data_IF_936072003530
#
_entry.id   IF_936072003530
#
_cell.length_a   1.000
_cell.length_b   1.000
_cell.length_c   1.000
_cell.angle_alpha   90.00
_cell.angle_beta   90.00
_cell.angle_gamma   90.00
#
_symmetry.space_group_name_H-M   'P 1'
#
loop_
_entity.id
_entity.type
_entity.pdbx_description
1 polymer ?
#
# COMPACT_ATOMS: atom_id res chain seq x y z
N UNK A 1 -27.29 -5.49 -10.65
CA UNK A 1 -26.71 -6.23 -10.08
C UNK A 1 -25.72 -5.04 -9.30
N UNK A 2 -25.47 -5.22 -8.04
CA UNK A 2 -24.38 -4.75 -6.99
C UNK A 2 -22.73 -4.51 -8.14
N UNK A 3 -22.09 -3.44 -7.57
CA UNK A 3 -20.90 -3.78 -8.37
C UNK A 3 -19.78 -5.24 -7.92
N UNK A 4 -20.01 -5.63 -6.61
CA UNK A 4 -19.82 -7.24 -6.09
C UNK A 4 -20.54 -7.65 -7.02
N UNK A 5 -22.00 -7.77 -6.84
CA UNK A 5 -22.31 -8.96 -8.07
C UNK A 5 -21.96 -9.48 -9.03
N UNK A 6 -22.02 -7.87 -9.86
CA UNK A 6 -21.35 -8.00 -11.08
C UNK A 6 -19.91 -8.47 -11.37
N UNK A 7 -19.04 -8.13 -10.97
CA UNK A 7 -17.89 -8.31 -10.68
C UNK A 7 -17.47 -10.11 -10.56
N UNK A 8 -18.39 -10.40 -9.18
CA UNK A 8 -17.74 -11.51 -8.82
C UNK A 8 -18.83 -12.48 -10.33
N UNK A 9 -19.61 -12.00 -10.63
CA UNK A 9 -20.49 -12.89 -11.93
C UNK A 9 -19.53 -13.22 -13.00
N UNK A 10 -19.04 -11.81 -13.30
CA UNK A 10 -17.40 -11.97 -14.47
C UNK A 10 -16.41 -13.25 -13.88
N UNK A 11 -16.36 -12.68 -13.11
CA UNK A 11 -15.01 -13.82 -12.48
C UNK A 11 -15.26 -15.24 -12.48
N UNK A 12 -16.57 -15.48 -12.19
CA UNK A 12 -17.09 -16.90 -12.21
C UNK A 12 -17.35 -17.40 -13.73
N UNK A 13 -17.19 -16.76 -14.61
CA UNK A 13 -17.84 -17.11 -16.02
C UNK A 13 -18.83 -16.45 -16.03
N UNK A 14 -19.87 -16.45 -15.28
CA UNK A 14 -21.26 -16.08 -15.16
C UNK A 14 -21.67 -14.93 -16.40
N UNK A 15 -23.19 -14.74 -16.35
CA UNK A 15 -22.96 -13.63 -17.49
C UNK A 15 -23.68 -12.57 -16.44
N UNK A 16 -22.65 -11.11 -16.35
CA UNK A 16 -23.07 -10.11 -15.75
C UNK A 16 -24.34 -9.33 -16.30
N UNK A 17 -25.01 -8.56 -15.49
CA UNK A 17 -25.69 -7.52 -15.96
C UNK A 17 -25.38 -6.56 -17.49
N UNK A 18 -23.99 -5.93 -17.30
CA UNK A 18 -23.50 -5.23 -17.83
C UNK A 18 -21.79 -5.96 -17.36
N UNK A 19 -20.95 -5.46 -18.98
CA UNK A 19 -19.75 -5.47 -18.71
C UNK A 19 -19.15 -4.85 -17.38
N UNK A 20 -18.54 -5.67 -16.36
CA UNK A 20 -18.13 -4.67 -15.36
C UNK A 20 -16.56 -3.49 -15.45
N UNK A 21 -16.81 -2.37 -15.15
CA UNK A 21 -15.53 -1.36 -15.49
C UNK A 21 -14.96 -1.40 -14.22
N UNK A 22 -13.51 -1.39 -14.22
CA UNK A 22 -12.40 -1.05 -12.91
C UNK A 22 -11.45 -0.52 -13.85
N UNK A 23 -11.48 0.74 -13.65
CA UNK A 23 -9.99 1.10 -14.33
C UNK A 23 -9.27 1.37 -13.19
N UNK A 24 -7.44 1.28 -13.21
CA UNK A 24 -6.86 1.81 -12.57
C UNK A 24 -6.53 2.70 -12.14
N UNK A 25 -7.57 3.72 -11.75
CA UNK A 25 -6.91 5.35 -10.88
C UNK A 25 -5.87 5.21 -10.21
N UNK A 26 -5.15 4.14 -10.03
CA UNK A 26 -4.11 4.26 -9.23
C UNK A 26 -4.39 5.17 -7.98
N UNK A 27 -3.17 6.17 -7.35
CA UNK A 27 -3.50 6.98 -6.29
C UNK A 27 -3.55 8.67 -6.66
N UNK A 28 -3.40 9.02 -7.38
CA UNK A 28 -3.06 10.32 -8.14
C UNK A 28 -4.71 10.78 -8.59
N UNK A 29 -5.49 10.03 -9.22
CA UNK A 29 -7.29 10.10 -8.95
C UNK A 29 -7.92 10.64 -7.80
N UNK A 30 -7.72 9.09 -6.53
CA UNK A 30 -7.65 9.44 -5.04
C UNK A 30 -7.27 10.60 -4.58
N UNK A 31 -6.40 10.56 -4.77
CA UNK A 31 -5.72 12.02 -3.68
C UNK A 31 -6.29 13.34 -4.22
N UNK A 32 -6.44 13.69 -5.72
CA UNK A 32 -6.63 14.59 -6.61
C UNK A 32 -8.45 15.39 -5.38
N UNK A 33 -9.21 13.76 -5.61
CA UNK A 33 -11.00 14.47 -5.40
C UNK A 33 -10.83 14.65 -3.92
N UNK A 34 -9.50 14.15 -3.06
CA UNK A 34 -9.71 14.90 -1.48
C UNK A 34 -8.88 15.73 -1.58
N UNK A 35 -8.59 16.83 -2.44
CA UNK A 35 -8.19 18.36 -2.60
C UNK A 35 -6.86 18.23 -1.52
N UNK A 36 -6.48 17.32 -0.94
CA UNK A 36 -5.51 17.44 -0.21
C UNK A 36 -3.94 17.17 -1.00
N UNK A 37 -2.69 17.48 0.01
CA UNK A 37 -1.62 17.63 -0.18
C UNK A 37 -0.95 16.21 -0.26
N UNK A 38 -0.31 15.58 -1.10
CA UNK A 38 -0.34 13.93 -1.34
C UNK A 38 0.66 13.54 -0.03
N UNK A 39 1.03 14.39 0.52
CA UNK A 39 2.39 13.77 1.84
C UNK A 39 0.90 13.90 3.06
N UNK A 40 0.19 14.22 3.21
CA UNK A 40 -1.26 14.40 4.17
C UNK A 40 -1.70 12.91 4.11
N UNK A 41 -1.82 12.30 2.65
CA UNK A 41 -2.67 11.00 2.43
C UNK A 41 -1.25 9.82 2.97
N UNK A 42 -0.14 10.10 2.59
CA UNK A 42 0.62 9.29 2.43
C UNK A 42 1.51 8.94 3.99
N UNK A 43 1.94 10.09 4.24
CA UNK A 43 2.90 10.77 6.01
C UNK A 43 2.07 10.67 6.87
N UNK A 44 0.56 11.15 6.71
CA UNK A 44 -0.45 11.05 8.21
C UNK A 44 -1.23 10.34 8.14
N UNK A 45 -1.86 9.38 6.97
CA UNK A 45 -2.64 9.10 6.80
C UNK A 45 -3.99 9.46 7.13
N UNK A 46 -4.31 10.89 6.41
CA UNK A 46 -5.16 12.01 6.37
C UNK A 46 -5.84 12.25 5.84
N UNK A 47 -7.10 11.75 4.78
CA UNK A 47 -7.66 10.33 5.07
C UNK A 47 -6.62 9.51 4.43
N UNK A 48 -7.03 8.34 5.03
CA UNK A 48 -6.29 7.01 3.91
C UNK A 48 -6.65 7.09 2.88
N UNK A 49 -5.79 6.71 1.93
CA UNK A 49 -6.28 6.74 0.48
C UNK A 49 -7.00 5.37 -0.23
N UNK A 50 -7.31 4.75 0.69
CA UNK A 50 -8.55 3.89 0.05
C UNK A 50 -9.91 4.37 0.41
N UNK A 51 -10.02 5.60 1.54
CA UNK A 51 -10.94 6.62 1.80
C UNK A 51 -10.98 6.96 0.03
N UNK A 52 -10.30 7.71 -0.26
CA UNK A 52 -10.17 8.55 -1.27
C UNK A 52 -10.57 7.88 -2.77
N UNK A 53 -10.03 6.83 -2.85
CA UNK A 53 -10.70 5.54 -3.92
C UNK A 53 -12.15 4.79 -3.95
N UNK A 54 -12.47 4.78 -2.42
CA UNK A 54 -14.35 4.74 -2.68
C UNK A 54 -14.81 6.03 -2.88
N UNK A 55 -14.09 7.12 -2.58
CA UNK A 55 -14.70 8.47 -3.39
C UNK A 55 -14.90 8.69 -4.67
N UNK A 56 -13.92 8.15 -4.94
CA UNK A 56 -13.34 8.03 -7.00
C UNK A 56 -14.51 7.08 -7.29
N UNK A 57 -14.61 5.80 -6.96
CA UNK A 57 -15.87 4.95 -7.12
C UNK A 57 -17.14 5.07 -7.31
N UNK A 58 -17.74 6.29 -6.51
CA UNK A 58 -18.65 6.88 -5.99
C UNK A 58 -18.87 7.72 -7.18
N UNK A 59 -18.23 8.71 -7.38
CA UNK A 59 -18.00 10.01 -8.15
C UNK A 59 -18.34 9.25 -9.77
N UNK A 60 -17.11 8.35 -10.25
CA UNK A 60 -17.17 8.08 -11.10
C UNK A 60 -18.40 6.50 -12.15
N UNK A 61 -18.70 6.14 -10.82
CA UNK A 61 -19.98 4.99 -10.99
C UNK A 61 -19.19 3.95 -11.47
N UNK A 62 -17.95 3.62 -11.49
CA UNK A 62 -17.37 2.21 -12.13
C UNK A 62 -17.44 0.78 -10.88
N UNK A 63 -16.93 -0.22 -10.95
CA UNK A 63 -16.85 -1.19 -10.29
C UNK A 63 -15.68 -1.35 -9.48
N UNK A 64 -15.77 -1.32 -8.27
CA UNK A 64 -14.70 -1.55 -6.87
C UNK A 64 -13.58 -2.72 -7.29
N UNK A 65 -12.40 -2.46 -7.80
CA UNK A 65 -11.55 -3.73 -7.47
C UNK A 65 -10.38 -3.25 -6.68
N UNK A 66 -10.40 -3.61 -5.47
CA UNK A 66 -9.73 -3.04 -4.17
C UNK A 66 -8.35 -4.34 -4.07
N UNK A 67 -6.86 -3.48 -5.07
CA UNK A 67 -5.93 -5.00 -4.56
C UNK A 67 -4.91 -4.27 -3.55
N UNK A 68 -5.50 -3.17 -2.76
CA UNK A 68 -4.75 -2.63 -1.84
C UNK A 68 -4.72 -3.10 -0.36
N UNK A 69 -6.06 -4.58 -0.04
CA UNK A 69 -6.03 -5.09 0.79
C UNK A 69 -5.24 -6.05 1.42
N UNK A 70 -3.70 -5.32 2.33
CA UNK A 70 -2.76 -6.56 2.18
C UNK A 70 -2.55 -7.34 3.44
N UNK A 71 -2.95 -8.52 3.45
CA UNK A 71 -2.77 -9.73 4.76
C UNK A 71 -1.10 -8.96 5.23
N UNK A 72 -1.27 -8.44 6.59
CA UNK A 72 -0.40 -7.41 7.25
C UNK A 72 0.02 -5.81 6.68
N UNK A 73 -1.00 -4.97 5.69
CA UNK A 73 -1.01 -3.59 4.83
C UNK A 73 0.19 -3.28 6.19
N UNK A 74 1.35 -2.50 5.81
CA UNK A 74 1.97 -1.82 6.73
C UNK A 74 3.56 -2.68 7.45
N UNK A 75 3.60 -4.12 7.09
CA UNK A 75 4.79 -4.65 7.04
C UNK A 75 5.66 -4.35 6.47
N UNK A 76 6.38 -2.53 6.70
CA UNK A 76 7.96 -2.61 6.73
C UNK A 76 8.26 -3.75 7.16
N UNK A 77 9.51 -4.48 7.34
CA UNK A 77 10.25 -5.16 8.29
C UNK A 77 10.33 -4.83 10.05
N UNK A 78 9.57 -3.69 10.23
CA UNK A 78 9.17 -3.22 11.70
C UNK A 78 8.20 -4.19 12.22
N UNK A 79 7.34 -4.66 11.34
CA UNK A 79 6.31 -5.77 11.53
C UNK A 79 6.81 -7.05 11.69
N UNK A 80 8.14 -7.32 11.38
CA UNK A 80 8.34 -8.65 11.67
C UNK A 80 9.30 -8.49 13.11
N UNK A 81 8.88 -9.21 14.26
CA UNK A 81 8.32 -9.56 15.62
C UNK A 81 9.97 -9.48 15.83
N UNK A 82 10.71 -9.32 15.65
CA UNK A 82 12.10 -8.55 16.70
C UNK A 82 12.97 -7.64 15.35
N UNK A 83 12.44 -6.99 14.69
CA UNK A 83 13.12 -6.22 13.68
C UNK A 83 13.37 -4.43 14.76
N UNK A 84 14.57 -3.80 14.90
CA UNK A 84 13.91 -2.58 15.40
C UNK A 84 13.95 -1.37 14.07
N UNK A 85 12.76 -0.86 13.98
CA UNK A 85 12.61 0.16 12.64
C UNK A 85 12.61 1.25 13.13
N UNK A 86 13.26 2.55 12.33
CA UNK A 86 13.23 3.75 13.02
C UNK A 86 13.07 5.09 11.70
N UNK A 87 12.24 5.34 11.40
CA UNK A 87 11.57 6.31 10.81
C UNK A 87 12.11 7.67 10.94
N UNK A 88 13.38 8.30 10.78
CA UNK A 88 13.57 9.82 11.01
C UNK A 88 13.63 10.83 10.09
N UNK A 89 13.01 12.18 10.43
CA UNK A 89 12.80 12.88 9.88
C UNK A 89 14.35 13.67 9.13
N UNK A 90 14.07 13.73 8.00
CA UNK A 90 15.40 14.36 7.38
C UNK A 90 15.23 16.16 6.90
N UNK A 91 13.80 16.52 6.31
CA UNK A 91 13.41 17.47 6.26
C UNK A 91 12.34 17.72 6.31
N UNK A 92 11.67 18.94 5.97
CA UNK A 92 10.23 19.30 6.37
C UNK A 92 10.20 20.79 5.81
N UNK A 93 9.58 20.16 4.04
CA UNK A 93 9.57 21.92 3.58
C UNK A 93 7.92 21.84 3.24
N UNK A 94 7.47 23.00 2.27
CA UNK A 94 6.11 23.18 2.00
C UNK A 94 5.67 22.14 1.14
N UNK A 95 7.15 21.96 -0.01
CA UNK A 95 6.97 20.76 -1.38
C UNK A 95 6.88 20.00 -1.08
N UNK A 96 7.57 19.32 -0.07
CA UNK A 96 7.94 17.46 0.17
C UNK A 96 8.60 17.46 1.57
N UNK A 97 8.06 16.34 2.28
CA UNK A 97 8.46 15.50 3.49
C UNK A 97 9.38 14.51 2.77
N UNK A 98 10.94 14.64 4.01
CA UNK A 98 11.50 13.10 3.66
C UNK A 98 11.91 12.85 4.74
N UNK A 99 12.23 11.17 4.84
CA UNK A 99 12.10 10.82 5.74
C UNK A 99 13.43 9.25 5.44
N UNK A 100 13.83 9.35 6.38
CA UNK A 100 14.97 8.21 6.54
C UNK A 100 14.48 7.08 7.33
N UNK A 101 14.50 6.08 6.67
CA UNK A 101 13.99 4.98 7.54
C UNK A 101 14.76 3.68 7.50
N UNK A 102 14.83 3.01 8.98
CA UNK A 102 16.51 2.63 9.52
C UNK A 102 15.87 1.29 10.10
N UNK A 103 16.54 -0.19 9.40
CA UNK A 103 16.10 -1.07 10.10
C UNK A 103 17.18 -1.86 10.21
N UNK A 104 17.14 -1.96 11.48
CA UNK A 104 18.55 -2.69 12.46
C UNK A 104 18.70 -4.21 12.40
N UNK A 105 19.93 -4.97 11.79
CA UNK A 105 19.78 -5.79 12.01
C UNK A 105 20.84 -6.60 12.88
N UNK A 106 20.77 -7.79 12.78
CA UNK A 106 21.84 -8.33 13.27
C UNK A 106 23.08 -8.13 12.31
N UNK A 107 23.06 -8.33 11.39
CA UNK A 107 24.39 -8.63 9.97
C UNK A 107 24.14 -6.98 9.42
N UNK A 108 24.08 -5.78 10.11
CA UNK A 108 24.18 -4.28 10.28
C UNK A 108 23.00 -3.34 9.59
N UNK A 109 23.21 -2.04 9.70
CA UNK A 109 21.70 -1.00 9.74
C UNK A 109 21.47 -1.35 8.12
N UNK A 110 20.28 -1.47 7.87
CA UNK A 110 19.47 -1.08 6.36
C UNK A 110 18.90 0.55 6.46
N UNK A 111 19.38 1.13 5.38
CA UNK A 111 18.42 2.43 5.31
C UNK A 111 17.73 3.00 3.75
N UNK A 112 16.90 3.21 3.80
CA UNK A 112 16.76 4.02 2.26
C UNK A 112 16.21 5.84 2.83
N UNK A 113 15.78 6.06 1.84
CA UNK A 113 15.38 7.72 2.13
C UNK A 113 13.96 7.85 1.15
N UNK A 114 12.81 7.97 1.69
CA UNK A 114 11.43 8.22 0.88
C UNK A 114 11.63 9.51 0.85
N UNK A 115 11.36 10.15 -0.40
CA UNK A 115 10.80 11.70 -0.53
C UNK A 115 9.19 11.56 -0.48
N UNK A 116 8.27 12.62 -0.18
CA UNK A 116 6.78 12.43 -0.13
C UNK A 116 6.76 13.95 -0.44
N UNK A 117 6.47 14.34 -1.63
CA UNK A 117 6.15 15.43 -2.21
C UNK A 117 4.85 15.98 -2.02
N UNK A 118 4.27 17.14 -2.11
CA UNK A 118 3.01 16.96 -2.26
C UNK A 118 1.96 17.20 -3.28
N UNK A 119 2.32 16.89 -4.43
CA UNK A 119 1.72 16.95 -5.80
C UNK A 119 2.26 15.29 -6.33
N UNK A 120 2.67 15.17 -5.97
CA UNK A 120 3.00 13.58 -6.44
C UNK A 120 3.15 12.15 -5.36
N UNK A 121 2.77 11.10 -6.07
CA UNK A 121 3.23 9.83 -4.47
C UNK A 121 4.95 9.53 -4.36
N UNK A 122 4.97 9.06 -2.91
CA UNK A 122 6.40 9.07 -2.54
C UNK A 122 7.05 8.34 -3.33
N UNK A 123 8.38 8.27 -3.20
CA UNK A 123 9.29 7.77 -4.24
C UNK A 123 10.50 7.48 -3.30
N UNK A 124 11.21 6.68 -3.51
CA UNK A 124 12.69 6.23 -2.92
C UNK A 124 13.70 7.00 -4.03
N UNK A 125 14.63 7.63 -3.33
CA UNK A 125 15.72 8.37 -3.51
C UNK A 125 16.77 7.46 -3.96
N UNK A 126 17.08 6.77 -2.78
CA UNK A 126 17.74 5.39 -2.41
C UNK A 126 17.14 4.26 -1.52
N UNK A 127 17.21 2.88 -2.00
CA UNK A 127 15.99 1.78 -1.05
C UNK A 127 17.65 1.32 -0.69
N UNK A 128 17.69 -0.04 -0.16
CA UNK A 128 18.25 -0.20 1.42
C UNK A 128 18.97 -1.29 1.42
N UNK A 129 19.31 -1.36 -0.60
CA UNK A 129 20.59 -2.41 -0.64
C UNK A 129 21.50 -1.76 -1.28
N UNK A 130 22.68 -1.82 -1.12
CA UNK A 130 23.66 -0.48 -1.26
C UNK A 130 25.10 -1.38 -1.26
N UNK A 131 25.41 -2.57 -1.59
CA UNK A 131 26.51 -3.38 -1.44
C UNK A 131 26.08 -5.20 -1.94
N UNK A 132 25.83 -5.28 -2.98
CA UNK A 132 25.96 -7.14 -3.34
C UNK A 132 27.28 -7.18 -3.23
N UNK A 133 27.47 -8.29 -2.54
CA UNK A 133 26.38 -9.56 -2.21
C UNK A 133 26.36 -9.19 -0.66
N UNK A 134 26.97 -8.53 0.40
CA UNK A 134 26.55 -8.81 1.72
C UNK A 134 25.30 -8.45 1.81
N UNK A 135 24.67 -6.95 1.35
CA UNK A 135 23.24 -6.34 2.00
C UNK A 135 22.12 -7.46 1.51
N UNK A 136 22.41 -8.51 0.26
CA UNK A 136 21.48 -9.42 -0.32
C UNK A 136 21.58 -10.69 1.04
N UNK A 137 22.74 -10.90 1.84
CA UNK A 137 22.77 -12.42 2.63
C UNK A 137 22.22 -11.58 3.99
N UNK A 138 21.98 -10.15 4.23
CA UNK A 138 21.15 -9.71 5.36
C UNK A 138 19.26 -9.47 5.08
N UNK A 139 19.30 -9.55 4.09
CA UNK A 139 17.46 -9.74 3.09
C UNK A 139 16.90 -10.64 4.16
N UNK A 140 16.72 -11.93 4.24
CA UNK A 140 16.34 -13.05 5.11
C UNK A 140 15.61 -12.20 6.42
N UNK A 141 16.45 -11.57 6.74
CA UNK A 141 16.07 -10.87 8.41
C UNK A 141 15.23 -9.69 8.40
N UNK A 142 14.51 -9.49 7.12
CA UNK A 142 13.47 -8.68 6.61
C UNK A 142 12.12 -9.12 6.31
N UNK A 143 11.94 -10.74 5.98
CA UNK A 143 11.23 -11.49 5.88
C UNK A 143 10.04 -11.64 7.34
N UNK A 144 8.47 -11.49 6.89
CA UNK A 144 8.01 -11.41 7.82
C UNK A 144 7.76 -13.26 7.89
N UNK A 145 7.39 -13.67 8.87
CA UNK A 145 6.26 -15.06 8.98
C UNK A 145 5.29 -15.16 8.55
N UNK A 146 4.92 -15.44 7.35
CA UNK A 146 3.56 -15.57 6.72
C UNK A 146 2.22 -15.66 7.76
N UNK A 147 2.99 -17.01 8.73
CA UNK A 147 1.49 -17.24 9.63
C UNK A 147 1.17 -15.91 10.76
N UNK A 148 2.17 -14.70 10.94
CA UNK A 148 1.84 -14.01 11.81
C UNK A 148 1.07 -12.73 11.44
N UNK A 149 0.91 -12.91 9.82
CA UNK A 149 0.07 -11.76 9.33
C UNK A 149 -1.29 -11.21 10.04
N UNK A 150 -1.20 -10.14 10.52
CA UNK A 150 -3.03 -9.75 10.84
C UNK A 150 -3.53 -9.20 9.70
N UNK A 151 -5.37 -10.38 9.63
CA UNK A 151 -6.10 -10.18 8.82
C UNK A 151 -6.98 -8.88 9.52
N UNK A 152 -7.06 -8.00 10.69
CA UNK A 152 -7.81 -7.14 11.03
C UNK A 152 -7.67 -6.22 9.93
N UNK A 153 -6.74 -5.45 9.23
CA UNK A 153 -7.05 -4.50 8.41
C UNK A 153 -7.51 -4.76 7.28
N UNK A 154 -7.56 -5.78 6.92
CA UNK A 154 -8.15 -6.59 5.37
C UNK A 154 -9.63 -6.66 5.57
N UNK A 155 -10.27 -7.31 7.01
CA UNK A 155 -11.43 -7.25 7.20
C UNK A 155 -12.04 -5.76 7.36
N UNK A 156 -11.73 -4.93 8.17
CA UNK A 156 -12.00 -3.55 8.08
C UNK A 156 -11.99 -2.89 6.68
N UNK A 157 -11.50 -3.30 5.37
CA UNK A 157 -11.76 -2.91 4.11
C UNK A 157 -12.61 -3.33 3.31
N UNK A 158 -12.50 -4.81 3.89
CA UNK A 158 -13.71 -5.49 3.36
C UNK A 158 -15.09 -5.59 3.49
N UNK A 159 -15.23 -5.02 4.83
CA UNK A 159 -16.45 -4.23 5.31
C UNK A 159 -16.94 -3.42 4.87
N UNK A 160 -16.31 -2.01 4.59
CA UNK A 160 -16.03 -0.54 4.17
C UNK A 160 -16.37 -0.68 2.29
N UNK A 161 -15.46 -1.46 1.78
CA UNK A 161 -16.49 -1.55 0.32
C UNK A 161 -17.56 -1.79 0.50
N UNK A 162 -17.73 -3.38 1.14
CA UNK A 162 -19.49 -3.46 1.09
C UNK A 162 -19.66 -3.91 -0.72
N UNK A 163 -20.88 -3.90 -0.97
CA UNK A 163 -21.61 -3.98 -2.32
C UNK A 163 -20.75 -3.05 -3.70
N UNK A 164 -19.74 -1.87 -3.14
CA UNK A 164 -19.19 -1.31 -4.18
C UNK A 164 -18.38 -1.96 -5.45
N UNK A 165 -18.38 -3.34 -4.31
CA UNK A 165 -16.94 -4.68 -5.61
C UNK A 165 -16.62 -5.20 -4.97
N UNK A 166 -15.28 -5.92 -5.28
CA UNK A 166 -14.71 -6.82 -4.74
C UNK A 166 -13.57 -6.32 -4.13
N UNK A 167 -12.95 -6.80 -2.99
CA UNK A 167 -11.81 -6.89 -2.46
C UNK A 167 -10.47 -8.21 -3.24
N UNK A 168 -9.61 -8.07 -3.50
CA UNK A 168 -8.73 -9.31 -3.77
C UNK A 168 -6.99 -8.59 -2.30
N UNK A 169 -7.78 -10.12 -1.68
CA UNK A 169 -6.43 -10.23 -0.78
C UNK A 169 -5.24 -10.42 -1.64
N UNK A 170 -4.23 -10.20 -1.30
CA UNK A 170 -2.69 -10.42 -1.63
C UNK A 170 -2.31 -11.08 -0.32
N UNK A 171 -1.55 -12.22 -0.41
CA UNK A 171 -0.21 -12.63 0.67
C UNK A 171 0.97 -12.00 0.37
N UNK A 172 1.28 -11.22 0.90
CA UNK A 172 2.95 -10.82 0.05
C UNK A 172 3.71 -11.55 0.35
N UNK A 173 4.55 -12.11 -0.65
CA UNK A 173 5.64 -13.32 -0.48
C UNK A 173 6.66 -12.18 -0.20
N UNK A 174 8.04 -12.75 0.24
CA UNK A 174 8.76 -12.62 0.68
C UNK A 174 10.01 -11.52 -0.54
N UNK A 175 9.02 -11.78 -1.62
CA UNK A 175 9.68 -10.65 -2.67
C UNK A 175 8.83 -9.67 -3.45
N UNK A 176 7.70 -9.24 -2.48
CA UNK A 176 6.72 -8.19 -2.95
C UNK A 176 6.90 -7.06 -2.36
N UNK A 177 7.83 -7.13 -0.98
CA UNK A 177 8.23 -5.72 -0.20
C UNK A 177 9.47 -5.26 -1.63
N UNK A 178 9.71 -5.89 -2.53
CA UNK A 178 10.23 -5.69 -3.15
C UNK A 178 10.06 -4.46 -4.27
N UNK A 179 8.73 -4.43 -4.58
CA UNK A 179 7.92 -3.79 -5.42
C UNK A 179 7.66 -2.41 -4.25
N UNK A 180 7.00 -3.03 -3.24
CA UNK A 180 6.64 -1.61 -2.22
C UNK A 180 7.79 -0.96 -1.35
N UNK A 181 8.58 -1.35 -1.75
CA UNK A 181 9.76 -0.38 -1.05
C UNK A 181 10.45 0.90 -2.14
#
# INVERSE_FOLDING_TARGET
>A
MTGKERMLAAMWLEEPDTVPVSPDVSNMIPAKLLGKPLYDIYVFDDPPLWEGYLEAVRAFKFDAWFIYASLGEGALPSQVGALKAERRLVSRGRDAIVFRDVIRTPKGDFYQTVISPADQPPWLRDGFIKRIPEDLAALGYLLADPLELDPAPFRRLYRKVGDLGVVAGNVCLPFDWWYSM
#
